data_IF_758904273233
#
_entry.id   IF_758904273233
#
_cell.length_a   1.000
_cell.length_b   1.000
_cell.length_c   1.000
_cell.angle_alpha   90.00
_cell.angle_beta   90.00
_cell.angle_gamma   90.00
#
_symmetry.space_group_name_H-M   'P 1'
#
loop_
_entity.id
_entity.type
_entity.pdbx_description
1 polymer ?
#
# COMPACT_ATOMS: atom_id res chain seq x y z
N UNK A 1 2.29 -8.46 10.86
CA UNK A 1 2.62 -7.03 10.62
C UNK A 1 4.11 -5.83 10.25
N UNK A 2 4.02 -5.26 9.75
CA UNK A 2 5.57 -5.15 9.42
C UNK A 2 6.36 -3.82 10.22
N UNK A 3 7.35 -3.47 10.58
CA UNK A 3 8.00 -2.38 11.34
C UNK A 3 7.49 -1.09 11.10
N UNK A 4 7.33 -0.79 9.94
CA UNK A 4 6.41 0.61 9.98
C UNK A 4 5.30 0.51 10.47
N UNK A 5 3.88 -0.14 10.04
CA UNK A 5 3.06 -0.64 10.30
C UNK A 5 2.74 -0.45 12.12
N UNK A 6 3.80 -1.71 12.67
CA UNK A 6 3.94 -1.52 14.08
C UNK A 6 4.54 -0.25 14.78
N UNK A 7 5.43 0.38 13.85
CA UNK A 7 5.64 1.97 14.60
C UNK A 7 4.27 2.59 14.51
N UNK A 8 3.65 2.58 13.64
CA UNK A 8 2.41 3.64 13.56
C UNK A 8 1.01 3.05 14.53
N UNK A 9 0.76 1.89 14.45
CA UNK A 9 0.03 1.42 15.46
C UNK A 9 0.42 1.33 17.35
N UNK A 10 1.94 1.65 16.95
CA UNK A 10 2.22 1.57 18.64
C UNK A 10 2.76 0.05 19.32
N UNK A 11 2.19 -0.71 18.19
CA UNK A 11 2.88 -1.87 19.00
C UNK A 11 4.15 -2.55 18.40
N UNK A 12 4.97 -1.52 17.85
CA UNK A 12 6.21 -1.07 17.76
C UNK A 12 6.74 0.18 18.77
N UNK A 13 6.89 0.25 20.00
CA UNK A 13 6.55 1.58 20.44
C UNK A 13 7.91 1.45 21.24
N UNK A 14 8.23 2.64 22.90
CA UNK A 14 8.64 2.80 23.54
C UNK A 14 8.64 1.76 24.71
N UNK A 15 7.41 1.84 25.10
CA UNK A 15 6.75 1.28 26.08
C UNK A 15 7.29 -0.14 25.85
N UNK A 16 6.84 -0.77 24.44
CA UNK A 16 6.45 -2.27 24.09
C UNK A 16 8.29 -2.70 24.06
N UNK A 17 9.44 -1.31 23.79
CA UNK A 17 10.66 -1.66 23.89
C UNK A 17 10.86 -2.13 25.21
N UNK A 18 10.96 -1.24 25.78
CA UNK A 18 11.19 -1.17 27.18
C UNK A 18 11.10 -2.27 27.91
N UNK A 19 9.93 -2.79 27.86
CA UNK A 19 9.08 -3.83 28.43
C UNK A 19 10.35 -4.97 27.66
N UNK A 20 10.39 -5.37 26.51
CA UNK A 20 10.92 -6.20 26.30
C UNK A 20 12.56 -6.56 26.74
N UNK A 21 13.00 -5.35 26.70
CA UNK A 21 14.30 -5.45 27.25
C UNK A 21 14.48 -5.68 28.63
N UNK A 22 13.31 -5.91 29.88
CA UNK A 22 13.28 -6.32 31.18
C UNK A 22 13.14 -7.29 31.10
N UNK A 23 11.94 -7.63 30.05
CA UNK A 23 11.41 -9.45 30.51
C UNK A 23 12.94 -10.08 30.09
N UNK A 24 13.68 -9.80 28.86
CA UNK A 24 14.50 -10.59 28.25
C UNK A 24 15.82 -10.76 29.35
N UNK A 25 16.06 -9.65 30.33
CA UNK A 25 17.24 -9.36 31.05
C UNK A 25 18.18 -8.88 30.08
N UNK A 26 17.99 -8.44 29.27
CA UNK A 26 19.31 -8.04 28.16
C UNK A 26 20.50 -7.19 29.02
N UNK A 27 20.29 -6.65 30.25
CA UNK A 27 21.19 -5.86 30.56
C UNK A 27 22.57 -6.88 31.97
N UNK A 28 21.74 -8.11 32.00
CA UNK A 28 22.60 -8.75 32.19
C UNK A 28 23.02 -9.84 30.90
N UNK A 29 23.16 -10.11 29.90
CA UNK A 29 23.82 -11.03 28.66
C UNK A 29 24.74 -9.74 28.12
N UNK A 30 25.11 -8.71 27.82
CA UNK A 30 25.53 -8.23 27.59
C UNK A 30 26.07 -7.10 28.06
N UNK A 31 27.41 -7.02 28.02
CA UNK A 31 28.75 -5.98 29.02
C UNK A 31 28.17 -4.50 28.29
N UNK A 32 27.64 -4.06 26.94
CA UNK A 32 27.57 -3.01 26.36
C UNK A 32 26.17 -2.36 26.79
N UNK A 33 25.61 -1.04 26.40
CA UNK A 33 24.31 -0.42 26.49
C UNK A 33 24.27 -0.01 25.05
N UNK A 34 23.76 -0.64 23.87
CA UNK A 34 23.93 0.10 22.97
C UNK A 34 22.36 -1.19 22.21
N UNK A 35 21.25 -0.72 21.77
CA UNK A 35 20.18 -1.25 20.94
C UNK A 35 20.34 -0.52 19.26
N UNK A 36 20.73 -1.90 18.68
CA UNK A 36 20.16 -1.23 16.76
C UNK A 36 18.94 -1.57 16.70
N UNK A 37 18.80 -0.41 16.03
CA UNK A 37 16.82 -0.84 15.42
C UNK A 37 16.74 -0.24 14.34
N UNK A 38 15.37 -1.14 13.60
CA UNK A 38 15.58 -0.70 11.90
C UNK A 38 14.85 0.78 11.76
N UNK A 39 15.78 1.89 11.20
CA UNK A 39 15.34 3.01 10.25
C UNK A 39 13.85 3.17 10.71
N UNK A 40 12.79 2.32 9.87
CA UNK A 40 10.97 2.45 10.24
C UNK A 40 10.42 2.71 11.48
N UNK A 41 11.43 2.07 12.26
CA UNK A 41 11.06 1.94 14.00
C UNK A 41 10.92 3.16 14.29
N UNK A 42 11.41 4.26 13.90
CA UNK A 42 11.81 5.11 14.52
C UNK A 42 10.76 5.96 14.64
N UNK A 43 9.39 6.24 14.05
CA UNK A 43 8.25 6.77 14.46
C UNK A 43 7.85 6.76 15.33
N UNK A 44 7.94 5.26 15.88
CA UNK A 44 7.08 4.52 17.03
C UNK A 44 7.69 4.43 18.01
N UNK A 45 9.25 4.99 18.40
CA UNK A 45 10.16 4.74 19.57
C UNK A 45 11.07 5.71 19.80
N UNK A 46 10.24 6.54 21.12
CA UNK A 46 11.25 7.58 21.50
C UNK A 46 12.85 7.19 21.80
N UNK A 47 13.80 6.98 21.23
CA UNK A 47 15.17 6.80 21.72
C UNK A 47 15.56 7.71 22.96
N UNK A 48 15.10 8.37 23.06
CA UNK A 48 15.82 9.39 24.70
C UNK A 48 14.80 8.76 25.74
N UNK A 49 13.74 8.31 25.38
CA UNK A 49 12.92 7.86 26.58
C UNK A 49 13.23 6.09 26.71
N UNK A 50 14.10 5.57 25.75
CA UNK A 50 14.54 4.52 26.24
C UNK A 50 15.49 4.12 27.16
N UNK A 51 16.58 4.97 26.71
CA UNK A 51 17.94 5.47 27.32
C UNK A 51 17.39 6.01 28.43
N UNK A 52 16.35 6.51 28.67
CA UNK A 52 16.30 6.89 30.21
C UNK A 52 16.03 6.11 31.21
N UNK A 53 15.16 5.29 30.88
CA UNK A 53 14.84 4.48 31.62
C UNK A 53 15.16 2.59 31.72
N UNK A 54 16.08 2.61 30.26
CA UNK A 54 16.74 1.24 30.94
C UNK A 54 18.25 1.46 30.44
N UNK A 55 19.20 2.95 30.43
CA UNK A 55 20.15 2.78 30.09
C UNK A 55 20.85 2.40 28.77
N UNK A 56 20.19 1.68 28.00
CA UNK A 56 20.23 1.45 26.71
C UNK A 56 20.30 2.62 25.69
N UNK A 57 21.58 2.94 24.62
CA UNK A 57 21.15 3.82 23.99
C UNK A 57 21.05 3.11 22.30
N UNK A 58 19.65 3.97 21.82
CA UNK A 58 19.20 3.44 20.78
C UNK A 58 20.12 4.19 19.43
N UNK A 59 20.38 2.93 18.42
CA UNK A 59 20.67 3.62 17.28
C UNK A 59 20.10 2.90 15.97
N UNK A 60 19.80 4.05 15.14
CA UNK A 60 19.15 3.32 13.66
C UNK A 60 19.68 3.22 12.66
N UNK A 61 19.69 1.74 12.30
CA UNK A 61 20.56 0.76 11.71
C UNK A 61 20.53 1.22 9.66
N UNK A 62 19.04 0.72 9.50
CA UNK A 62 18.91 0.67 7.70
C UNK A 62 17.48 0.26 7.47
N UNK A 63 17.14 0.59 6.46
CA UNK A 63 16.17 0.17 6.13
C UNK A 63 16.18 -1.68 5.84
N UNK A 64 17.16 -2.20 5.46
CA UNK A 64 17.19 -3.33 4.80
C UNK A 64 18.24 -4.43 5.79
N UNK A 65 17.57 -5.17 6.64
CA UNK A 65 18.74 -5.90 7.31
C UNK A 65 19.29 -6.54 6.59
N UNK A 66 19.62 -7.11 5.05
CA UNK A 66 21.05 -7.44 4.39
C UNK A 66 22.07 -6.06 4.50
N UNK A 67 21.63 -4.89 5.02
CA UNK A 67 22.71 -4.21 5.28
C UNK A 67 23.08 -3.81 6.46
N UNK A 68 23.23 -4.90 7.36
CA UNK A 68 23.42 -4.67 9.03
C UNK A 68 25.27 -5.06 8.77
N UNK A 69 25.54 -6.04 8.19
CA UNK A 69 27.07 -6.22 8.41
C UNK A 69 27.93 -5.15 8.07
N UNK A 70 27.56 -4.56 6.68
CA UNK A 70 28.07 -3.12 6.12
C UNK A 70 28.09 -1.85 6.93
N UNK A 71 27.06 -1.97 7.78
CA UNK A 71 26.72 -0.80 8.45
C UNK A 71 27.40 -0.48 10.01
N UNK A 72 27.99 -1.98 10.49
CA UNK A 72 28.32 -2.63 11.52
C UNK A 72 29.86 -2.69 11.31
N UNK A 73 30.65 -2.91 10.19
CA UNK A 73 31.83 -2.38 9.42
C UNK A 73 32.15 -1.34 9.30
N UNK A 74 31.47 -0.08 8.88
CA UNK A 74 31.47 1.06 9.16
C UNK A 74 31.17 2.11 10.69
N UNK A 75 31.24 1.36 11.58
CA UNK A 75 31.33 1.87 12.77
C UNK A 75 29.71 2.12 13.18
N UNK A 76 29.03 1.43 12.59
CA UNK A 76 27.06 2.19 13.31
C UNK A 76 26.89 3.08 12.21
N UNK A 77 27.31 3.66 11.65
CA UNK A 77 27.49 4.95 10.49
C UNK A 77 26.88 4.49 9.46
N UNK A 78 25.08 4.89 9.50
CA UNK A 78 24.17 4.60 8.40
C UNK A 78 25.00 5.39 6.78
N UNK A 79 24.79 4.67 6.19
CA UNK A 79 25.06 5.57 4.37
C UNK A 79 23.27 6.02 4.38
N UNK A 80 23.94 6.87 3.09
CA UNK A 80 22.63 7.33 2.69
C UNK A 80 21.77 6.21 1.80
N UNK A 81 22.18 5.65 1.32
CA UNK A 81 21.58 4.27 0.51
C UNK A 81 20.74 2.93 1.45
N UNK A 82 21.28 3.23 2.61
CA UNK A 82 20.78 2.62 4.00
C UNK A 82 19.28 3.09 4.26
N UNK A 83 19.58 4.49 4.01
CA UNK A 83 18.26 4.94 4.52
C UNK A 83 17.06 5.42 3.09
N UNK A 84 16.93 4.92 2.04
CA UNK A 84 16.65 5.23 0.80
C UNK A 84 15.68 4.12 0.29
N UNK A 85 14.28 4.05 0.23
CA UNK A 85 13.58 3.08 -0.56
C UNK A 85 13.73 3.31 -1.98
N UNK A 86 14.04 2.15 -2.85
CA UNK A 86 14.37 2.24 -4.15
C UNK A 86 13.35 2.18 -5.07
N UNK A 87 12.27 1.63 -4.38
CA UNK A 87 10.70 2.04 -4.88
C UNK A 87 10.84 0.93 -5.96
N UNK A 88 11.09 0.59 -6.49
CA UNK A 88 11.40 -0.95 -7.94
C UNK A 88 10.14 -1.08 -8.14
N UNK A 89 9.98 -1.72 -9.08
CA UNK A 89 9.07 -2.49 -9.61
C UNK A 89 8.62 -3.97 -9.20
N UNK A 90 9.32 -4.26 -8.39
CA UNK A 90 9.47 -5.42 -7.52
C UNK A 90 9.21 -4.88 -5.86
N UNK A 91 9.81 -3.86 -5.37
CA UNK A 91 9.12 -3.44 -4.17
C UNK A 91 7.52 -3.07 -4.18
N UNK A 92 7.13 -2.04 -5.33
CA UNK A 92 5.86 -2.07 -5.90
C UNK A 92 4.77 -3.97 -5.88
N UNK A 93 5.54 -4.34 -6.48
CA UNK A 93 4.52 -5.90 -6.70
C UNK A 93 4.09 -6.52 -5.03
N UNK A 94 5.52 -5.99 -4.19
CA UNK A 94 5.50 -6.90 -2.95
C UNK A 94 4.13 -6.13 -2.20
N UNK A 95 3.40 -4.68 -2.67
CA UNK A 95 2.00 -4.45 -2.06
C UNK A 95 1.22 -4.70 -2.49
N UNK A 96 1.09 -4.99 -3.71
CA UNK A 96 -0.20 -5.98 -4.62
C UNK A 96 -0.82 -6.97 -3.53
N UNK A 97 -0.60 -8.06 -3.11
CA UNK A 97 -0.99 -9.07 -2.44
C UNK A 97 -2.08 -8.31 -1.41
N UNK A 98 -1.37 -7.35 -0.58
CA UNK A 98 -2.10 -6.88 0.49
C UNK A 98 -3.33 -6.32 0.22
N UNK A 99 -3.18 -5.45 -0.77
CA UNK A 99 -4.36 -4.52 -1.03
C UNK A 99 -5.20 -4.87 -2.12
N UNK A 100 -5.25 -5.92 -3.08
CA UNK A 100 -6.14 -7.15 -3.57
C UNK A 100 -6.92 -8.14 -2.30
N UNK A 101 -5.98 -8.59 -0.94
CA UNK A 101 -6.64 -9.15 -0.17
C UNK A 101 -7.84 -8.00 0.64
N UNK A 102 -7.70 -6.91 0.80
CA UNK A 102 -8.35 -5.77 1.32
C UNK A 102 -9.69 -5.75 0.37
N UNK A 103 -9.41 -5.90 -0.73
CA UNK A 103 -10.54 -5.62 -2.20
C UNK A 103 -11.34 -6.64 -2.03
N UNK A 104 -10.78 -7.83 -1.99
CA UNK A 104 -11.91 -9.18 -1.68
C UNK A 104 -13.33 -9.12 -1.15
N UNK A 105 -13.26 -8.65 0.17
CA UNK A 105 -14.49 -8.32 0.65
C UNK A 105 -15.70 -7.91 0.15
N UNK A 106 -15.39 -5.84 -0.57
CA UNK A 106 -15.94 -5.45 -0.65
C UNK A 106 -16.75 -5.62 -2.77
N UNK A 107 -15.47 -6.48 -3.27
CA UNK A 107 -15.66 -6.84 -4.82
C UNK A 107 -16.42 -8.34 -4.75
N UNK A 108 -16.33 -9.20 -3.72
CA UNK A 108 -17.19 -9.98 -3.73
C UNK A 108 -18.07 -9.69 -3.41
N UNK A 109 -19.13 -8.91 -2.50
CA UNK A 109 -20.26 -8.08 -2.61
C UNK A 109 -20.50 -7.58 -3.92
N UNK A 110 -20.20 -6.43 -4.39
CA UNK A 110 -20.23 -5.88 -5.30
C UNK A 110 -20.87 -6.92 -7.01
N UNK A 111 -19.66 -7.55 -7.06
CA UNK A 111 -19.85 -9.28 -7.95
C UNK A 111 -21.10 -9.49 -7.92
N UNK A 112 -21.01 -10.06 -6.33
CA UNK A 112 -22.42 -10.62 -6.55
C UNK A 112 -23.81 -10.24 -6.90
N UNK A 113 -23.74 -8.98 -6.13
CA UNK A 113 -25.23 -7.47 -6.37
C UNK A 113 -24.92 -7.39 -8.00
N UNK A 114 -24.41 -7.79 -8.94
CA UNK A 114 -23.81 -6.96 -10.23
C UNK A 114 -24.58 -8.75 -11.16
N UNK A 115 -23.83 -9.75 -10.80
CA UNK A 115 -24.45 -11.03 -11.18
C UNK A 115 -25.88 -11.05 -10.92
N UNK A 116 -26.78 -10.75 -9.83
CA UNK A 116 -27.89 -10.60 -9.59
C UNK A 116 -28.67 -10.26 -10.81
N UNK A 117 -28.01 -8.86 -10.48
CA UNK A 117 -29.19 -7.78 -11.40
C UNK A 117 -29.00 -8.08 -12.42
N UNK A 118 -27.52 -7.95 -13.22
CA UNK A 118 -27.82 -8.54 -14.65
C UNK A 118 -28.15 -9.37 -14.98
N UNK A 119 -28.40 -10.38 -14.26
CA UNK A 119 -28.80 -11.87 -15.10
C UNK A 119 -30.40 -11.79 -14.80
N UNK A 120 -31.06 -11.12 -14.24
CA UNK A 120 -32.53 -10.68 -14.19
C UNK A 120 -33.13 -10.16 -15.30
N UNK A 121 -32.36 -8.66 -15.38
CA UNK A 121 -32.66 -7.92 -16.54
C UNK A 121 -31.91 -7.72 -17.85
N UNK A 122 -30.75 -8.35 -18.25
CA UNK A 122 -30.22 -8.67 -19.03
C UNK A 122 -29.73 -9.66 -19.60
N UNK A 123 -29.90 -11.16 -18.61
CA UNK A 123 -29.24 -12.46 -18.80
C UNK A 123 -28.00 -12.95 -18.51
N UNK A 124 -27.52 -14.04 -18.58
CA UNK A 124 -26.37 -14.29 -18.08
C UNK A 124 -25.28 -13.84 -19.08
N UNK A 125 -25.14 -13.23 -20.13
CA UNK A 125 -24.39 -12.53 -21.17
C UNK A 125 -23.71 -11.64 -20.52
N UNK A 126 -25.28 -10.70 -20.02
CA UNK A 126 -24.97 -9.69 -19.35
C UNK A 126 -24.08 -9.22 -18.01
N UNK A 127 -24.54 -10.31 -17.50
CA UNK A 127 -23.76 -10.33 -15.75
C UNK A 127 -22.13 -10.47 -16.36
N UNK A 128 -21.68 -11.90 -17.38
CA UNK A 128 -20.87 -12.30 -17.22
C UNK A 128 -19.96 -10.82 -17.65
N UNK A 129 -20.29 -9.58 -19.07
CA UNK A 129 -19.76 -8.65 -19.20
C UNK A 129 -19.72 -7.57 -18.08
N UNK A 130 -20.35 -7.27 -17.39
CA UNK A 130 -20.55 -6.59 -15.97
C UNK A 130 -19.41 -6.83 -15.10
N UNK A 131 -19.23 -8.17 -14.99
CA UNK A 131 -18.30 -9.17 -13.73
C UNK A 131 -17.04 -8.96 -14.58
N UNK A 132 -16.67 -8.73 -15.51
CA UNK A 132 -15.57 -8.62 -16.64
C UNK A 132 -14.87 -7.37 -16.23
N UNK A 133 -16.04 -6.13 -16.73
CA UNK A 133 -15.44 -4.94 -16.37
C UNK A 133 -15.33 -4.32 -15.45
N UNK A 134 -16.54 -4.98 -14.15
CA UNK A 134 -16.05 -4.05 -13.02
C UNK A 134 -14.52 -5.26 -12.30
N UNK A 135 -14.98 -6.09 -12.37
CA UNK A 135 -13.24 -7.19 -12.08
C UNK A 135 -11.90 -6.29 -13.14
N UNK A 136 -12.08 -6.20 -13.90
CA UNK A 136 -10.92 -5.40 -14.86
C UNK A 136 -10.98 -4.04 -14.16
N UNK A 137 -11.48 -3.15 -14.04
CA UNK A 137 -11.58 -2.06 -13.36
C UNK A 137 -11.22 -2.43 -11.61
N UNK A 138 -11.24 -3.33 -10.72
CA UNK A 138 -10.14 -3.09 -9.80
C UNK A 138 -9.04 -3.60 -9.83
N UNK A 139 -8.72 -4.77 -10.92
CA UNK A 139 -7.57 -5.21 -11.15
C UNK A 139 -6.56 -3.45 -11.73
N UNK A 140 -6.75 -2.75 -12.51
CA UNK A 140 -6.95 -1.44 -13.01
C UNK A 140 -6.17 -0.91 -11.92
N UNK A 141 -7.45 -0.34 -11.03
CA UNK A 141 -6.99 0.46 -9.65
C UNK A 141 -5.78 -0.28 -8.54
N UNK A 142 -5.81 -1.47 -8.37
CA UNK A 142 -5.22 -2.20 -7.20
C UNK A 142 -3.94 -2.51 -7.90
N UNK A 143 -3.82 -2.77 -8.93
CA UNK A 143 -2.19 -3.96 -9.41
C UNK A 143 -1.58 -2.66 -10.50
N UNK A 144 -2.43 -2.27 -11.78
CA UNK A 144 -1.80 -1.51 -12.52
C UNK A 144 -1.70 -0.45 -12.45
N UNK A 145 -2.29 0.41 -11.77
CA UNK A 145 -1.97 1.67 -11.31
C UNK A 145 -0.16 1.58 -10.64
N UNK A 146 -0.27 1.11 -9.24
CA UNK A 146 1.02 0.85 -8.57
C UNK A 146 2.21 0.12 -9.09
N UNK A 147 1.77 -0.34 -10.36
CA UNK A 147 3.04 -1.40 -11.07
C UNK A 147 3.70 0.02 -12.49
N UNK A 148 2.14 0.61 -12.71
CA UNK A 148 2.90 1.83 -13.65
C UNK A 148 2.91 3.55 -13.34
N UNK A 149 3.05 3.43 -12.05
CA UNK A 149 2.93 4.84 -11.26
C UNK A 149 3.75 5.81 -11.18
N UNK A 150 5.02 5.22 -12.42
CA UNK A 150 6.14 6.56 -12.80
C UNK A 150 5.55 6.96 -13.70
N UNK A 151 5.12 6.21 -14.63
CA UNK A 151 4.68 6.63 -16.38
C UNK A 151 3.37 7.15 -16.56
N UNK A 152 2.20 7.43 -15.22
CA UNK A 152 1.31 7.52 -15.52
C UNK A 152 1.13 9.04 -14.78
N UNK A 153 0.42 10.41 -15.65
CA UNK A 153 0.52 11.45 -15.13
C UNK A 153 0.11 11.85 -13.75
N UNK A 154 0.44 13.17 -13.55
CA UNK A 154 -0.24 13.88 -12.59
C UNK A 154 0.00 13.22 -11.37
N UNK A 155 -0.20 14.18 -9.70
CA UNK A 155 0.34 14.02 -8.27
C UNK A 155 -0.91 12.56 -7.84
N UNK A 156 -2.16 12.82 -8.17
CA UNK A 156 -2.85 12.26 -7.28
C UNK A 156 -2.90 10.55 -8.08
N UNK A 157 -3.45 10.28 -7.00
CA UNK A 157 -3.61 8.35 -6.68
C UNK A 157 -5.27 8.46 -7.72
N UNK A 158 -6.30 9.44 -7.36
CA UNK A 158 -7.21 9.16 -8.07
C UNK A 158 -7.38 9.44 -9.17
N UNK A 159 -6.60 10.51 -9.77
CA UNK A 159 -6.23 10.77 -11.46
C UNK A 159 -5.35 9.90 -11.68
N UNK A 160 -4.35 8.97 -11.17
CA UNK A 160 -3.77 7.79 -11.91
C UNK A 160 -4.44 6.92 -11.98
N UNK A 161 -5.38 6.19 -10.74
CA UNK A 161 -6.39 5.34 -11.14
C UNK A 161 -7.69 5.37 -12.36
N UNK A 162 -7.68 6.75 -12.55
CA UNK A 162 -8.85 7.56 -13.13
C UNK A 162 -8.34 6.66 -14.62
N UNK A 163 -7.06 6.97 -15.10
CA UNK A 163 -6.40 6.67 -16.23
C UNK A 163 -6.12 5.54 -16.81
N UNK A 164 -5.87 4.60 -15.91
CA UNK A 164 -5.74 3.68 -15.63
C UNK A 164 -6.81 2.46 -16.32
N UNK A 165 -7.92 3.26 -15.35
CA UNK A 165 -9.48 2.53 -15.52
C UNK A 165 -10.01 3.26 -17.01
N UNK A 166 -10.22 4.21 -17.38
CA UNK A 166 -10.00 5.04 -18.85
C UNK A 166 -9.47 3.84 -19.75
N UNK A 167 -8.45 3.62 -19.68
CA UNK A 167 -7.70 2.47 -20.58
C UNK A 167 -8.62 0.82 -20.60
N UNK A 168 -8.66 0.39 -19.69
CA UNK A 168 -9.64 -0.46 -19.00
C UNK A 168 -11.11 -0.60 -19.68
N UNK A 169 -11.60 0.83 -19.44
CA UNK A 169 -12.70 1.13 -20.02
C UNK A 169 -13.02 1.01 -21.70
N UNK A 170 -12.23 1.73 -22.54
CA UNK A 170 -11.84 1.75 -23.78
C UNK A 170 -11.40 -0.06 -24.04
N UNK A 171 -10.70 -0.57 -23.60
CA UNK A 171 -10.96 -2.07 -23.74
C UNK A 171 -12.01 -2.95 -23.08
N UNK A 172 -12.44 -2.51 -22.58
CA UNK A 172 -13.71 -3.39 -22.45
C UNK A 172 -14.68 -3.02 -23.19
N UNK A 173 -15.12 -1.87 -23.62
CA UNK A 173 -15.93 -1.74 -24.82
C UNK A 173 -15.53 -2.42 -25.87
N UNK A 174 -13.97 -2.45 -26.27
CA UNK A 174 -13.50 -3.26 -27.55
C UNK A 174 -14.07 -4.62 -27.47
N UNK A 175 -13.75 -4.97 -26.30
CA UNK A 175 -13.93 -6.49 -26.36
C UNK A 175 -15.72 -6.97 -26.05
N UNK A 176 -16.63 -6.02 -25.45
CA UNK A 176 -18.21 -6.60 -24.83
C UNK A 176 -18.93 -5.47 -25.63
N UNK A 177 -18.98 -4.71 -26.48
CA UNK A 177 -19.67 -4.06 -27.71
C UNK A 177 -20.80 -4.47 -28.23
N UNK A 178 -20.66 -5.73 -28.08
CA UNK A 178 -22.21 -6.50 -29.01
C UNK A 178 -22.57 -6.73 -27.94
N UNK A 179 -23.84 -5.67 -28.13
CA UNK A 179 -24.92 -6.18 -26.81
C UNK A 179 -25.17 -4.84 -25.74
N UNK A 180 -24.67 -3.73 -25.63
CA UNK A 180 -24.11 -2.28 -25.28
C UNK A 180 -25.47 -1.17 -25.38
N UNK A 181 -25.76 -1.11 -25.25
CA UNK A 181 -26.83 0.55 -25.45
C UNK A 181 -26.01 1.46 -25.24
N UNK A 182 -26.26 2.62 -26.28
CA UNK A 182 -25.52 3.86 -25.89
C UNK A 182 -25.31 4.44 -24.22
N UNK A 183 -26.25 4.43 -23.76
CA UNK A 183 -26.18 4.73 -22.71
C UNK A 183 -25.32 4.22 -21.69
N UNK A 184 -25.24 2.71 -22.12
CA UNK A 184 -24.74 1.67 -20.55
C UNK A 184 -23.20 1.96 -21.42
N UNK A 185 -22.83 2.14 -22.78
CA UNK A 185 -21.64 2.33 -23.23
C UNK A 185 -21.14 3.74 -22.01
N UNK A 186 -21.88 4.75 -22.12
CA UNK A 186 -21.44 5.80 -21.59
C UNK A 186 -21.35 5.75 -20.22
N UNK A 187 -21.90 5.06 -19.50
CA UNK A 187 -22.16 4.49 -18.17
C UNK A 187 -20.61 3.86 -17.73
N UNK A 188 -20.31 3.18 -18.65
CA UNK A 188 -19.07 2.08 -18.32
C UNK A 188 -17.54 3.15 -18.42
N UNK A 189 -18.09 4.09 -19.09
CA UNK A 189 -17.18 4.79 -19.14
C UNK A 189 -16.79 6.00 -18.47
N UNK A 190 -17.80 6.23 -17.72
CA UNK A 190 -17.47 6.82 -16.25
C UNK A 190 -17.51 5.87 -14.93
N UNK A 191 -18.12 4.96 -14.87
CA UNK A 191 -17.94 3.99 -13.73
C UNK A 191 -16.65 3.51 -13.92
N UNK A 192 -16.17 2.97 -14.80
CA UNK A 192 -15.11 1.80 -14.61
C UNK A 192 -13.98 2.85 -14.08
N UNK A 193 -13.27 4.21 -14.92
CA UNK A 193 -12.67 4.88 -14.33
C UNK A 193 -12.89 5.47 -13.05
N UNK A 194 -14.07 5.39 -12.22
CA UNK A 194 -14.51 5.90 -11.28
C UNK A 194 -13.92 5.07 -10.07
N UNK A 195 -14.26 3.69 -10.64
CA UNK A 195 -14.16 2.52 -9.47
C UNK A 195 -12.33 2.25 -9.66
N UNK A 196 -11.92 2.49 -10.68
CA UNK A 196 -10.04 2.24 -10.32
C UNK A 196 -9.67 3.26 -9.91
N UNK A 197 -10.38 4.43 -10.02
CA UNK A 197 -9.57 5.36 -9.06
C UNK A 197 -10.11 5.21 -7.95
N UNK A 198 -11.21 4.63 -7.03
CA UNK A 198 -11.55 4.41 -5.74
C UNK A 198 -10.52 3.45 -5.04
N UNK A 199 -9.81 2.33 -5.79
CA UNK A 199 -8.77 1.79 -5.80
C UNK A 199 -7.55 1.70 -5.56
N UNK A 200 -7.04 2.70 -6.86
CA UNK A 200 -6.07 3.37 -6.63
C UNK A 200 -5.70 4.28 -5.36
N UNK A 201 -6.58 5.07 -4.65
CA UNK A 201 -6.83 5.88 -3.86
C UNK A 201 -6.64 4.76 -2.27
N UNK A 202 -6.56 3.54 -2.44
CA UNK A 202 -5.89 2.78 -1.41
C UNK A 202 -4.48 2.62 -1.26
N UNK A 203 -4.18 3.15 -2.28
CA UNK A 203 -2.30 3.26 -2.22
C UNK A 203 -2.44 4.49 -1.85
N UNK A 204 -2.49 5.09 -1.34
CA UNK A 204 -2.29 6.33 -0.62
C UNK A 204 -1.34 5.72 0.79
N UNK A 205 0.10 6.56 0.84
CA UNK A 205 0.46 6.20 2.19
C UNK A 205 1.58 5.49 1.82
N UNK A 206 1.62 4.39 0.78
CA UNK A 206 2.43 3.53 0.48
C UNK A 206 4.00 4.26 -0.27
N UNK A 207 3.46 5.60 -0.70
CA UNK A 207 4.79 6.27 -1.59
C UNK A 207 4.92 7.10 -1.05
N UNK A 208 5.89 8.13 -1.24
CA UNK A 208 6.98 9.53 -0.66
C UNK A 208 5.78 10.42 -1.27
N UNK A 209 4.63 10.31 -2.25
CA UNK A 209 4.71 11.27 -3.41
C UNK A 209 3.44 12.01 -2.41
N UNK A 210 2.60 11.64 -1.64
CA UNK A 210 1.74 12.04 -0.63
C UNK A 210 1.76 12.26 0.59
N UNK A 211 1.59 13.47 1.01
CA UNK A 211 1.68 13.73 2.16
C UNK A 211 -0.08 13.77 3.02
N UNK A 212 -0.41 13.79 4.89
CA UNK A 212 -1.61 13.30 4.92
C UNK A 212 -2.38 14.18 4.35
N UNK A 213 -1.93 15.62 4.13
CA UNK A 213 -2.77 17.08 3.90
C UNK A 213 -3.10 16.88 2.40
N UNK A 214 -2.27 16.13 1.54
CA UNK A 214 -2.60 15.95 0.01
C UNK A 214 -3.50 14.83 -0.10
N UNK A 215 -3.62 13.95 0.65
CA UNK A 215 -4.11 12.69 0.57
C UNK A 215 -6.09 13.16 1.47
N UNK A 216 -5.70 13.78 2.10
CA UNK A 216 -7.17 14.33 3.20
C UNK A 216 -8.02 15.75 1.99
N UNK A 217 -7.40 15.97 0.67
CA UNK A 217 -7.68 16.77 -0.48
C UNK A 217 -8.18 16.14 -0.97
N UNK A 218 -7.67 14.33 -1.84
CA UNK A 218 -8.13 13.87 -2.66
C UNK A 218 -9.18 13.04 -2.33
N UNK A 219 -9.70 12.82 -1.00
CA UNK A 219 -10.22 11.93 -0.51
C UNK A 219 -11.96 13.22 -0.05
N UNK A 220 -11.38 14.53 -0.32
CA UNK A 220 -12.53 15.78 -0.15
C UNK A 220 -13.32 15.98 -2.07
#
# INVERSE_FOLDING_TARGET
INIWCAAGKGTFGTAELVRRIQLSNLAGVVSHRRLVLPILGAPGVAAHEVARQTGFTVTYAAIRAADLPAFLDHGLVTTPAMRELTFTMRERLVLIPVELVAAVKPTAIITAILAVACAIFGGPAAAVSAIAGYAGAVIAGVAATPLLLPWLPGRSFSLKGGVTGLVWAVVYLLLFREGLTAPAMLAAMIALPAISSFYALNFTGCTTFTSRSGVKKEMR
#
